data_IF_599364682046
#
_entry.id   IF_599364682046
#
_cell.length_a   1.000
_cell.length_b   1.000
_cell.length_c   1.000
_cell.angle_alpha   90.00
_cell.angle_beta   90.00
_cell.angle_gamma   90.00
#
_symmetry.space_group_name_H-M   'P 1'
#
loop_
_entity.id
_entity.type
_entity.pdbx_description
1 polymer ?
#
# COMPACT_ATOMS: atom_id res chain seq x y z
N UNK A 1 -20.52 -18.18 -17.97
CA UNK A 1 -19.41 -17.33 -16.83
C UNK A 1 -18.91 -15.80 -16.89
N UNK A 2 -19.13 -14.90 -15.35
CA UNK A 2 -19.06 -13.85 -15.88
C UNK A 2 -16.88 -14.03 -15.49
N UNK A 3 -16.70 -12.61 -15.94
CA UNK A 3 -15.43 -12.70 -15.65
C UNK A 3 -14.91 -12.62 -13.82
N UNK A 4 -15.78 -11.84 -13.33
CA UNK A 4 -15.82 -11.72 -12.38
C UNK A 4 -15.86 -13.05 -11.23
N UNK A 5 -16.67 -14.35 -12.04
CA UNK A 5 -16.73 -15.51 -11.40
C UNK A 5 -15.35 -16.02 -11.34
N UNK A 6 -14.70 -16.03 -12.67
CA UNK A 6 -13.24 -16.23 -12.75
C UNK A 6 -12.06 -15.86 -11.84
N UNK A 7 -12.34 -14.50 -11.08
CA UNK A 7 -11.54 -13.99 -10.01
C UNK A 7 -11.99 -14.70 -8.93
N UNK A 8 -13.31 -14.80 -8.37
CA UNK A 8 -13.69 -15.35 -7.31
C UNK A 8 -12.76 -16.97 -7.25
N UNK A 9 -12.93 -17.47 -8.04
CA UNK A 9 -11.86 -18.55 -8.10
C UNK A 9 -10.25 -18.65 -7.80
N UNK A 10 -10.16 -17.62 -8.53
CA UNK A 10 -8.33 -17.37 -8.53
C UNK A 10 -7.79 -16.67 -7.94
N UNK A 11 -8.88 -15.86 -6.83
CA UNK A 11 -8.05 -14.72 -5.83
C UNK A 11 -8.17 -15.06 -4.86
N UNK A 12 -7.92 -14.54 -3.47
CA UNK A 12 -8.30 -14.59 -2.30
C UNK A 12 -9.78 -13.29 -2.32
N UNK A 13 -10.27 -13.68 -1.56
CA UNK A 13 -10.86 -12.32 -1.53
C UNK A 13 -12.46 -12.37 -0.06
N UNK A 14 -12.72 -11.48 -0.08
CA UNK A 14 -13.34 -11.15 1.31
C UNK A 14 -14.13 -10.39 0.93
N UNK A 15 -15.61 -10.41 1.41
CA UNK A 15 -16.89 -9.49 1.02
C UNK A 15 -16.42 -8.33 2.31
N UNK A 16 -17.26 -7.12 1.22
CA UNK A 16 -17.30 -6.18 2.39
C UNK A 16 -19.03 -5.97 1.64
N UNK A 17 -19.36 -4.95 2.25
CA UNK A 17 -20.43 -4.36 2.56
C UNK A 17 -21.25 -3.62 1.09
N UNK A 18 -20.05 -3.28 0.07
CA UNK A 18 -20.14 -2.85 -1.04
C UNK A 18 -19.84 -3.50 -2.25
N UNK A 19 -19.32 -4.72 -2.10
CA UNK A 19 -19.05 -6.21 -3.20
C UNK A 19 -17.64 -6.72 -2.52
N UNK A 20 -17.10 -7.03 -3.16
CA UNK A 20 -15.82 -7.77 -2.47
C UNK A 20 -14.69 -7.22 -2.46
N UNK A 21 -13.05 -7.30 -1.79
CA UNK A 21 -11.95 -7.13 -1.44
C UNK A 21 -11.25 -8.35 -1.90
N UNK A 22 -10.41 -8.16 -3.05
CA UNK A 22 -9.43 -9.32 -3.36
C UNK A 22 -8.00 -8.99 -2.53
N UNK A 23 -7.08 -9.77 -2.15
CA UNK A 23 -5.95 -9.93 -2.23
C UNK A 23 -5.21 -10.67 -3.09
N UNK A 24 -3.84 -10.05 -3.61
CA UNK A 24 -3.56 -9.71 -4.99
C UNK A 24 -1.58 -9.99 -4.57
N UNK A 25 -1.38 -10.93 -4.72
CA UNK A 25 0.26 -11.54 -4.68
C UNK A 25 0.75 -11.76 -5.87
N UNK A 26 2.24 -11.14 -5.41
CA UNK A 26 2.99 -11.03 -6.82
C UNK A 26 3.29 -12.35 -7.71
N UNK A 27 3.35 -12.93 -7.38
CA UNK A 27 3.02 -14.54 -8.06
C UNK A 27 2.14 -14.79 -8.89
N UNK A 28 0.82 -14.37 -8.13
CA UNK A 28 -0.64 -14.56 -8.86
C UNK A 28 -0.21 -14.27 -10.61
N UNK A 29 -0.97 -15.33 -10.81
CA UNK A 29 -1.38 -15.37 -12.73
C UNK A 29 -2.56 -15.06 -13.21
N UNK A 30 -3.76 -14.40 -12.13
CA UNK A 30 -4.85 -13.78 -13.02
C UNK A 30 -4.88 -12.84 -13.43
N UNK A 31 -6.47 -12.82 -14.39
CA UNK A 31 -6.45 -11.89 -15.29
C UNK A 31 -6.79 -10.47 -14.42
N UNK A 32 -7.42 -10.42 -12.96
CA UNK A 32 -7.89 -9.56 -12.14
C UNK A 32 -6.58 -8.96 -11.57
N UNK A 33 -4.91 -9.56 -11.64
CA UNK A 33 -3.48 -8.85 -11.33
C UNK A 33 -3.42 -8.39 -12.80
N UNK A 34 -3.43 -8.75 -13.74
CA UNK A 34 -2.96 -7.80 -14.94
C UNK A 34 -3.43 -6.56 -15.34
N UNK A 35 -5.00 -6.63 -15.16
CA UNK A 35 -5.99 -5.84 -14.50
C UNK A 35 -5.53 -4.21 -14.02
N UNK A 36 -5.24 -4.87 -12.89
CA UNK A 36 -4.83 -3.75 -11.39
C UNK A 36 -3.61 -3.26 -12.01
N UNK A 37 -2.32 -4.13 -12.39
CA UNK A 37 -1.06 -3.62 -12.61
C UNK A 37 -1.16 -2.47 -13.74
N UNK A 38 -2.19 -2.79 -14.72
CA UNK A 38 -2.81 -1.21 -15.70
C UNK A 38 -2.90 -0.56 -15.58
N UNK A 39 -4.36 -0.80 -14.61
CA UNK A 39 -4.79 0.33 -13.45
C UNK A 39 -4.13 0.95 -12.75
N UNK A 40 -3.14 0.47 -12.31
CA UNK A 40 -1.86 1.21 -11.29
C UNK A 40 -0.76 2.42 -11.78
N UNK A 41 -0.55 1.58 -13.59
CA UNK A 41 0.16 2.27 -14.34
C UNK A 41 -0.63 3.50 -15.27
N UNK A 42 -1.89 3.16 -15.49
CA UNK A 42 -2.41 4.40 -16.07
C UNK A 42 -2.90 5.13 -15.33
N UNK A 43 -3.63 5.08 -14.20
CA UNK A 43 -3.97 6.03 -13.38
C UNK A 43 -3.97 6.30 -12.40
N UNK A 44 -3.57 4.83 -11.17
CA UNK A 44 -3.14 5.67 -9.68
C UNK A 44 -1.37 6.00 -9.88
N UNK A 45 -0.85 5.44 -10.48
CA UNK A 45 0.95 6.00 -10.35
C UNK A 45 0.35 7.38 -10.62
N UNK A 46 0.40 7.56 -11.88
CA UNK A 46 -0.10 9.53 -12.41
C UNK A 46 -0.41 10.22 -11.19
N UNK A 47 -2.13 9.74 -10.79
CA UNK A 47 -2.90 10.26 -9.83
C UNK A 47 -2.09 11.12 -8.61
N UNK A 48 -1.27 9.80 -8.00
CA UNK A 48 -0.39 10.22 -6.71
C UNK A 48 0.98 10.53 -7.04
N UNK A 49 1.35 10.77 -8.51
CA UNK A 49 2.65 11.65 -8.43
C UNK A 49 4.31 11.09 -9.29
N UNK A 50 3.65 9.39 -9.34
CA UNK A 50 4.86 8.52 -9.73
C UNK A 50 5.02 8.12 -10.79
N UNK A 51 5.94 7.67 -11.35
CA UNK A 51 6.08 7.32 -12.76
C UNK A 51 5.64 6.24 -12.85
N UNK A 52 4.71 5.84 -14.56
CA UNK A 52 3.75 5.15 -14.56
C UNK A 52 4.39 3.68 -14.33
N UNK A 53 5.85 3.68 -14.84
CA UNK A 53 6.52 2.41 -14.89
C UNK A 53 6.96 1.81 -13.19
N UNK A 54 6.73 2.36 -12.62
CA UNK A 54 7.55 2.23 -11.30
C UNK A 54 6.49 0.64 -10.54
N UNK A 55 7.13 -0.02 -10.52
CA UNK A 55 6.82 -1.84 -10.42
C UNK A 55 6.11 -1.20 -8.73
N UNK A 56 4.80 -1.78 -8.83
CA UNK A 56 3.89 -1.69 -7.32
C UNK A 56 4.60 -3.20 -6.13
N UNK A 57 5.42 -3.99 -6.99
CA UNK A 57 5.78 -5.33 -6.10
C UNK A 57 6.90 -4.83 -5.34
N UNK A 58 7.96 -3.99 -5.87
CA UNK A 58 8.70 -3.46 -5.07
C UNK A 58 10.24 -4.77 -5.52
N UNK A 59 11.06 -4.28 -4.89
CA UNK A 59 12.68 -5.01 -5.50
C UNK A 59 12.48 -6.77 -5.29
N UNK A 60 11.93 -6.60 -3.86
CA UNK A 60 11.81 -8.08 -2.98
C UNK A 60 10.59 -8.68 -2.82
N UNK A 61 9.47 -8.20 -3.85
CA UNK A 61 8.02 -8.96 -3.82
C UNK A 61 7.48 -8.99 -2.42
N UNK A 62 7.70 -7.84 -1.63
CA UNK A 62 7.14 -8.34 -0.11
C UNK A 62 5.98 -7.81 -0.19
N UNK A 63 5.35 -6.53 -1.43
CA UNK A 63 3.93 -5.98 -1.28
C UNK A 63 3.06 -7.34 -1.82
N UNK A 64 1.73 -6.37 -1.42
CA UNK A 64 0.61 -7.34 -1.68
C UNK A 64 -0.12 -6.05 -1.57
N UNK A 65 -1.10 -6.74 -3.19
CA UNK A 65 -2.07 -5.51 -3.29
C UNK A 65 -3.64 -5.76 -2.99
N UNK A 66 -4.62 -5.19 -2.51
CA UNK A 66 -5.81 -4.98 -2.56
C UNK A 66 -6.28 -4.36 -3.22
N UNK A 67 -7.56 -5.00 -3.48
CA UNK A 67 -8.61 -4.50 -4.36
C UNK A 67 -9.94 -4.74 -4.12
N UNK A 68 -10.28 -3.64 -4.07
CA UNK A 68 -12.08 -3.40 -3.14
C UNK A 68 -12.47 -2.98 -4.94
N UNK A 69 -13.51 -3.77 -5.20
CA UNK A 69 -14.98 -3.84 -6.65
C UNK A 69 -16.06 -3.99 -5.38
N UNK A 70 -16.69 -3.03 -6.55
CA UNK A 70 -17.74 -2.60 -5.82
C UNK A 70 -19.08 -3.28 -7.06
N UNK A 71 -20.22 -3.65 -6.63
CA UNK A 71 -21.17 -4.17 -7.07
C UNK A 71 -22.36 -3.30 -6.82
N UNK A 72 -22.78 -2.67 -8.47
CA UNK A 72 -23.81 -1.25 -8.45
C UNK A 72 -24.63 -1.99 -9.53
N UNK A 73 -26.07 -2.64 -9.04
CA UNK A 73 -26.68 -3.61 -10.07
C UNK A 73 -25.91 -4.70 -10.93
N UNK A 74 -25.84 -4.34 -12.15
CA UNK A 74 -25.10 -5.45 -13.06
C UNK A 74 -24.23 -4.37 -13.71
N UNK A 75 -23.42 -4.08 -13.00
CA UNK A 75 -21.94 -2.80 -13.15
C UNK A 75 -20.85 -3.27 -11.62
N UNK A 76 -19.90 -3.74 -11.94
CA UNK A 76 -18.47 -3.58 -11.34
C UNK A 76 -17.93 -3.08 -11.53
N UNK A 77 -17.16 -1.74 -10.79
CA UNK A 77 -15.77 -1.44 -11.06
C UNK A 77 -14.78 -1.24 -9.84
N UNK A 78 -13.81 -1.14 -9.94
CA UNK A 78 -12.29 -1.04 -9.02
C UNK A 78 -12.88 0.30 -8.26
N UNK A 79 -13.27 0.38 -7.27
CA UNK A 79 -13.50 0.86 -6.00
C UNK A 79 -12.16 1.65 -5.19
N UNK A 80 -11.29 0.55 -5.04
CA UNK A 80 -10.36 0.69 -4.40
C UNK A 80 -9.08 0.13 -4.61
N UNK A 81 -7.92 0.57 -4.87
CA UNK A 81 -6.74 -0.17 -4.63
C UNK A 81 -5.96 0.45 -3.80
N UNK A 82 -5.18 -0.46 -2.80
CA UNK A 82 -3.81 -0.84 -1.97
C UNK A 82 -2.94 -1.40 -2.28
N UNK A 83 -1.64 -0.98 -2.13
CA UNK A 83 -0.43 -1.72 -1.63
C UNK A 83 -0.01 -1.82 -0.49
N UNK A 84 0.34 -2.71 0.13
CA UNK A 84 0.62 -2.81 1.28
C UNK A 84 1.77 -3.88 1.25
N UNK A 85 2.53 -3.18 2.59
CA UNK A 85 4.21 -4.38 2.81
C UNK A 85 4.35 -4.67 4.02
N UNK A 86 4.29 -6.15 4.62
CA UNK A 86 4.79 -5.37 6.23
C UNK A 86 6.26 -5.07 6.35
N UNK A 87 6.02 -4.26 8.05
CA UNK A 87 6.92 -3.40 8.16
C UNK A 87 7.38 -3.89 9.57
N UNK A 88 8.66 -3.76 9.61
CA UNK A 88 9.37 -4.52 11.29
C UNK A 88 9.53 -2.99 12.06
N UNK A 89 9.47 -2.00 11.92
CA UNK A 89 9.34 -0.79 12.06
C UNK A 89 8.32 0.34 11.56
N UNK A 90 7.59 1.17 12.84
CA UNK A 90 7.61 2.73 11.69
C UNK A 90 7.59 3.86 12.67
N UNK A 91 7.78 4.82 12.36
CA UNK A 91 8.23 5.95 12.95
C UNK A 91 7.03 7.40 13.27
N UNK A 92 6.65 7.76 13.97
CA UNK A 92 5.63 8.62 14.42
C UNK A 92 6.69 9.62 14.12
N UNK A 93 5.86 10.74 12.37
CA UNK A 93 6.25 12.21 12.01
C UNK A 93 5.79 12.72 13.26
N UNK A 94 5.43 12.55 14.22
CA UNK A 94 4.74 13.97 15.23
C UNK A 94 5.61 13.91 16.46
N UNK A 95 6.09 12.72 16.86
CA UNK A 95 7.00 12.71 18.46
C UNK A 95 8.17 12.08 18.30
N UNK A 96 8.17 11.30 16.75
CA UNK A 96 9.76 10.76 16.38
C UNK A 96 10.02 9.37 16.65
N UNK A 97 9.11 9.15 17.74
CA UNK A 97 8.78 7.75 18.21
C UNK A 97 8.91 6.62 17.59
N UNK A 98 9.44 5.86 17.47
CA UNK A 98 9.91 4.01 16.63
C UNK A 98 8.55 3.13 17.42
N UNK A 99 7.71 3.07 16.46
CA UNK A 99 6.64 1.77 17.21
C UNK A 99 8.24 0.13 16.35
N UNK A 100 7.82 -0.40 17.48
CA UNK A 100 9.23 -1.46 17.51
C UNK A 100 8.26 -2.94 17.59
N UNK A 101 8.81 -3.76 17.02
CA UNK A 101 8.56 -5.09 16.70
C UNK A 101 7.73 -6.04 17.51
N UNK A 102 7.12 -6.03 18.34
CA UNK A 102 6.13 -6.83 19.06
C UNK A 102 4.91 -7.27 18.61
N UNK A 103 4.44 -6.68 17.99
CA UNK A 103 2.90 -6.82 17.58
C UNK A 103 3.62 -6.61 15.12
N UNK A 104 2.50 -7.07 14.64
CA UNK A 104 2.23 -6.53 13.09
C UNK A 104 2.43 -5.18 12.72
N UNK A 105 3.21 -4.74 11.76
CA UNK A 105 2.85 -3.39 11.19
C UNK A 105 2.53 -3.51 10.03
N UNK A 106 1.49 -2.89 9.47
CA UNK A 106 0.85 -2.81 7.77
C UNK A 106 1.67 -1.42 7.13
N UNK A 107 2.25 -1.48 6.22
CA UNK A 107 2.53 0.02 5.71
C UNK A 107 1.74 -0.32 4.37
N UNK A 108 1.40 0.94 4.44
CA UNK A 108 0.83 1.17 3.29
C UNK A 108 1.31 2.27 2.37
N UNK A 109 2.00 1.53 1.42
CA UNK A 109 2.83 2.17 0.31
C UNK A 109 1.92 2.65 -0.43
N UNK A 110 0.88 2.74 -0.86
CA UNK A 110 -0.34 3.60 -2.00
C UNK A 110 -1.59 2.95 -1.56
N UNK A 111 -2.42 4.25 -1.42
CA UNK A 111 -3.88 4.13 -1.39
C UNK A 111 -4.99 5.15 -2.44
N UNK A 112 -5.27 4.50 -3.18
CA UNK A 112 -6.27 5.08 -3.76
C UNK A 112 -7.52 4.65 -3.82
N UNK A 113 -8.42 5.22 -4.70
CA UNK A 113 -10.05 5.39 -3.98
C UNK A 113 -10.06 5.84 -5.71
N UNK A 114 -11.27 5.40 -6.36
CA UNK A 114 -11.98 5.48 -7.30
C UNK A 114 -12.73 7.25 -7.03
N UNK A 115 -13.12 7.98 -8.15
CA UNK A 115 -13.58 9.29 -7.34
C UNK A 115 -14.94 8.86 -7.32
N UNK A 116 -15.71 8.32 -8.06
CA UNK A 116 -17.61 7.97 -7.67
C UNK A 116 -17.32 6.76 -6.26
N UNK A 117 -16.31 6.54 -5.93
CA UNK A 117 -16.25 5.75 -4.72
C UNK A 117 -15.60 6.59 -2.97
N UNK A 118 -15.43 7.40 -3.16
CA UNK A 118 -14.40 8.56 -2.29
C UNK A 118 -15.49 9.24 -1.69
N UNK A 119 -15.29 8.90 -0.04
CA UNK A 119 -16.34 9.50 1.15
C UNK A 119 -17.81 8.98 1.01
N UNK A 120 -17.26 7.41 1.05
CA UNK A 120 -18.64 6.29 1.20
C UNK A 120 -17.93 5.20 1.59
N UNK A 121 -16.67 5.68 2.94
CA UNK A 121 -16.06 4.33 3.43
C UNK A 121 -15.33 3.30 2.79
N UNK A 122 -15.64 3.58 1.64
CA UNK A 122 -14.58 2.23 0.88
C UNK A 122 -12.88 2.26 0.79
N UNK A 123 -12.15 3.56 1.52
CA UNK A 123 -10.50 3.21 1.88
C UNK A 123 -10.73 2.43 3.39
N UNK A 124 -11.68 3.43 4.14
CA UNK A 124 -11.46 2.67 5.72
C UNK A 124 -11.90 1.30 6.10
N UNK A 125 -12.85 0.32 5.12
CA UNK A 125 -13.83 -0.40 4.99
C UNK A 125 -12.38 -1.20 4.38
N UNK A 126 -11.54 -1.14 3.34
CA UNK A 126 -10.54 -2.07 2.50
C UNK A 126 -9.61 -1.54 3.93
N UNK A 127 -8.87 -0.91 4.19
CA UNK A 127 -8.50 -1.05 5.28
C UNK A 127 -8.57 -2.02 6.71
N UNK A 128 -9.52 -2.19 6.78
CA UNK A 128 -10.26 -2.66 8.25
C UNK A 128 -9.78 -4.23 7.78
N UNK A 129 -10.37 -4.55 6.29
CA UNK A 129 -10.05 -5.98 5.99
C UNK A 129 -8.49 -6.46 5.74
N UNK A 130 -7.78 -5.62 5.54
CA UNK A 130 -6.35 -5.46 5.35
C UNK A 130 -6.00 -5.63 6.63
N UNK A 131 -6.10 -5.06 7.67
CA UNK A 131 -5.96 -5.55 9.22
C UNK A 131 -6.35 -6.63 9.71
N UNK A 132 -7.36 -7.03 9.08
CA UNK A 132 -7.98 -8.26 10.10
C UNK A 132 -7.37 -9.55 9.19
N UNK A 133 -6.37 -9.52 7.59
CA UNK A 133 -6.49 -10.41 7.36
C UNK A 133 -5.17 -10.61 6.57
N UNK A 134 -4.36 -9.94 7.56
CA UNK A 134 -2.79 -9.37 6.44
C UNK A 134 -2.23 -10.29 7.00
N UNK A 135 -1.99 -10.35 8.18
CA UNK A 135 -1.36 -11.77 8.92
C UNK A 135 -2.54 -12.78 9.32
N UNK A 136 -1.72 -13.61 9.40
CA UNK A 136 -2.43 -14.85 9.71
C UNK A 136 -2.78 -14.63 11.44
N UNK A 137 -4.32 -15.03 11.73
CA UNK A 137 -4.80 -15.21 13.08
C UNK A 137 -4.46 -13.65 14.09
N UNK A 138 -3.99 -12.52 13.16
CA UNK A 138 -3.78 -11.24 14.33
C UNK A 138 -4.62 -10.31 13.58
N UNK A 139 -5.35 -9.53 14.26
CA UNK A 139 -6.18 -8.52 14.00
C UNK A 139 -5.35 -7.34 14.14
N UNK A 140 -4.30 -6.13 13.25
CA UNK A 140 -3.78 -5.40 13.67
C UNK A 140 -4.52 -4.03 14.22
N UNK A 141 -4.23 -3.65 15.08
CA UNK A 141 -5.02 -2.06 15.49
C UNK A 141 -4.51 -0.90 14.71
N UNK A 142 -5.82 0.17 14.32
CA UNK A 142 -5.17 1.16 13.44
C UNK A 142 -4.05 2.21 14.02
N UNK A 143 -4.17 1.80 15.15
CA UNK A 143 -2.39 2.57 15.61
C UNK A 143 -0.98 1.58 14.90
N UNK A 144 -1.35 0.76 14.19
CA UNK A 144 -0.44 -0.10 13.82
C UNK A 144 -0.62 -0.60 11.99
N UNK A 145 -1.06 0.68 11.33
CA UNK A 145 -0.89 0.98 10.23
C UNK A 145 -0.44 2.22 9.75
N UNK A 146 0.94 2.09 9.16
CA UNK A 146 2.19 3.27 8.90
C UNK A 146 1.49 3.55 7.17
N UNK A 147 2.04 4.93 6.76
CA UNK A 147 1.47 5.71 5.46
C UNK A 147 2.82 5.87 5.31
N UNK A 148 3.08 5.11 4.25
CA UNK A 148 4.11 5.52 3.32
C UNK A 148 4.17 7.17 2.57
N UNK A 149 4.86 8.31 2.87
CA UNK A 149 4.36 9.57 2.35
C UNK A 149 3.34 10.38 1.63
N UNK A 150 2.37 10.31 2.57
CA UNK A 150 1.26 10.53 1.79
C UNK A 150 0.92 12.08 1.60
N UNK A 151 0.20 11.77 0.75
CA UNK A 151 -0.58 13.28 0.15
C UNK A 151 -1.34 13.91 0.88
N UNK A 152 -1.43 15.52 0.71
CA UNK A 152 -2.59 15.89 1.52
C UNK A 152 -3.67 15.49 1.70
N UNK A 153 -4.34 14.43 0.79
CA UNK A 153 -5.50 14.16 1.13
C UNK A 153 -5.25 12.69 1.80
N UNK A 154 -4.09 11.93 0.99
CA UNK A 154 -3.98 10.93 1.93
C UNK A 154 -3.60 11.02 3.38
N UNK A 155 -3.11 12.15 4.08
CA UNK A 155 -2.62 12.73 5.00
C UNK A 155 -4.17 13.04 5.80
N UNK A 156 -5.12 13.62 5.63
CA UNK A 156 -6.57 14.30 5.50
C UNK A 156 -6.67 13.07 5.70
N UNK A 157 -7.08 11.66 5.24
CA UNK A 157 -7.56 10.41 5.37
C UNK A 157 -7.40 9.40 6.40
N UNK A 158 -5.67 9.19 6.15
CA UNK A 158 -5.22 9.27 8.11
C UNK A 158 -5.43 9.16 9.08
N UNK A 159 -5.35 11.09 9.44
CA UNK A 159 -5.64 11.06 10.33
C UNK A 159 -6.81 11.25 10.81
N UNK A 160 -8.01 11.06 9.89
CA UNK A 160 -9.42 10.78 10.41
C UNK A 160 -9.81 9.22 10.36
N UNK A 161 -9.00 8.69 9.45
CA UNK A 161 -8.84 6.67 10.01
C UNK A 161 -8.39 6.74 11.13
N UNK A 162 -7.49 7.44 11.53
CA UNK A 162 -6.81 7.07 13.22
C UNK A 162 -7.61 7.70 14.31
N UNK A 163 -8.31 8.59 14.15
CA UNK A 163 -9.08 9.43 14.99
C UNK A 163 -10.23 8.86 15.35
N UNK A 164 -10.24 7.43 14.87
CA UNK A 164 -11.42 6.83 16.01
C UNK A 164 -10.58 5.72 17.28
N UNK A 165 -9.53 6.17 17.44
CA UNK A 165 -8.39 5.25 18.47
C UNK A 165 -8.25 5.92 19.65
N UNK A 166 -7.91 7.23 19.78
CA UNK A 166 -7.77 8.73 21.09
C UNK A 166 -7.76 10.00 20.45
N UNK A 167 -8.22 10.69 21.25
CA UNK A 167 -8.40 12.03 21.11
C UNK A 167 -6.97 12.65 21.33
N UNK A 168 -6.00 12.28 21.54
CA UNK A 168 -4.57 13.11 21.21
C UNK A 168 -3.76 12.39 21.12
N UNK A 169 -2.42 12.36 20.40
CA UNK A 169 -1.07 11.37 20.19
C UNK A 169 -0.91 11.01 18.86
N UNK A 170 0.03 11.62 18.15
CA UNK A 170 0.70 11.04 16.71
C UNK A 170 -0.47 10.29 15.62
N UNK A 171 -0.13 11.03 14.45
CA UNK A 171 -0.97 10.61 13.07
C UNK A 171 -0.62 10.42 11.77
N UNK A 172 0.87 10.41 11.90
CA UNK A 172 1.12 10.12 10.42
C UNK A 172 2.59 9.53 11.03
N UNK A 173 2.84 8.39 10.11
CA UNK A 173 3.84 6.97 10.37
C UNK A 173 4.81 7.15 9.48
N UNK A 174 5.94 7.87 8.95
CA UNK A 174 6.98 7.49 8.03
C UNK A 174 7.12 5.99 8.04
N UNK A 175 6.73 5.24 7.37
CA UNK A 175 7.80 4.24 6.79
C UNK A 175 9.22 4.55 7.10
N UNK A 176 9.91 3.60 7.67
CA UNK A 176 11.16 3.92 8.15
C UNK A 176 11.87 2.98 6.54
N UNK A 177 11.46 1.81 6.62
CA UNK A 177 12.14 1.00 5.68
C UNK A 177 12.45 1.39 4.07
N UNK A 178 12.25 2.16 3.73
CA UNK A 178 13.06 3.14 2.27
C UNK A 178 14.05 3.53 2.69
N UNK A 179 14.74 3.88 3.46
CA UNK A 179 15.75 4.87 3.98
C UNK A 179 16.85 3.40 4.58
N UNK A 180 16.31 2.74 5.41
CA UNK A 180 17.34 1.38 5.50
C UNK A 180 17.76 0.56 4.89
N UNK A 181 17.16 -0.11 3.67
CA UNK A 181 17.23 -0.45 2.19
C UNK A 181 18.04 -0.14 1.62
N UNK A 182 18.32 1.30 1.49
CA UNK A 182 18.51 1.54 0.13
C UNK A 182 20.22 1.52 1.71
N UNK A 183 20.37 2.17 2.46
CA UNK A 183 21.61 2.20 3.54
C UNK A 183 22.17 0.57 3.61
N UNK A 184 21.05 -0.45 3.75
CA UNK A 184 21.89 -1.22 3.69
C UNK A 184 22.57 -1.87 2.34
N UNK A 185 22.14 -1.59 1.52
CA UNK A 185 22.35 -2.24 0.14
C UNK A 185 23.65 -1.97 -0.50
N UNK A 186 24.51 -0.27 0.43
CA UNK A 186 25.38 0.34 0.19
C UNK A 186 26.76 -0.31 1.13
N UNK A 187 25.95 -0.55 2.73
CA UNK A 187 27.02 -1.44 3.10
C UNK A 187 27.15 -2.71 2.78
N UNK A 188 26.47 -3.21 2.33
CA UNK A 188 26.41 -4.70 1.70
C UNK A 188 27.59 -5.00 0.78
N UNK A 189 27.20 -3.76 -0.10
CA UNK A 189 28.14 -3.33 -1.03
C UNK A 189 29.78 -3.23 -1.52
N UNK A 190 30.02 -3.49 -0.44
CA UNK A 190 31.85 -3.66 -0.14
C UNK A 190 31.90 -4.49 0.61
N UNK A 191 33.12 -5.61 -0.28
CA UNK A 191 34.50 -5.18 -0.16
C UNK A 191 35.25 -5.30 -1.37
N UNK A 192 36.06 -4.47 -1.64
CA UNK A 192 37.49 -4.73 -2.48
C UNK A 192 37.04 -4.27 -3.73
N UNK A 193 38.14 -3.11 -4.19
CA UNK A 193 38.91 -3.04 -5.32
C UNK A 193 38.43 -2.57 -6.65
N UNK A 194 38.64 -1.35 -7.04
CA UNK A 194 38.20 -0.48 -8.78
C UNK A 194 37.71 -1.12 -9.62
N UNK A 195 36.60 -0.39 -9.91
CA UNK A 195 36.91 0.18 -11.00
C UNK A 195 35.39 0.99 -10.95
N UNK A 196 35.56 2.02 -11.64
CA UNK A 196 34.93 3.39 -12.18
C UNK A 196 32.97 3.21 -12.27
N UNK A 197 32.24 3.48 -11.15
CA UNK A 197 30.54 3.20 -11.60
C UNK A 197 30.35 3.81 -13.02
N UNK A 198 29.63 3.25 -13.39
CA UNK A 198 28.71 3.66 -15.15
C UNK A 198 28.12 4.63 -14.42
N UNK A 199 28.06 5.62 -15.39
CA UNK A 199 27.35 6.83 -14.72
C UNK A 199 25.47 6.24 -15.17
N UNK A 200 24.90 6.71 -14.45
CA UNK A 200 23.77 6.19 -14.50
C UNK A 200 22.48 6.33 -13.05
N UNK A 201 22.92 5.87 -12.01
CA UNK A 201 22.29 5.79 -10.93
C UNK A 201 22.05 7.39 -9.89
N UNK A 202 21.45 7.99 -9.97
CA UNK A 202 21.29 8.71 -9.24
C UNK A 202 20.09 8.53 -8.00
N UNK A 203 20.91 9.11 -6.72
CA UNK A 203 19.83 8.81 -5.48
C UNK A 203 18.31 9.62 -5.61
N UNK A 204 17.28 8.86 -5.74
CA UNK A 204 16.21 9.54 -5.62
C UNK A 204 15.92 10.07 -4.79
N UNK A 205 16.17 11.56 -4.62
CA UNK A 205 15.78 12.49 -4.02
C UNK A 205 14.56 13.32 -5.09
N UNK A 206 13.07 12.36 -5.27
CA UNK A 206 11.91 13.55 -5.67
C UNK A 206 11.45 13.72 -4.65
N UNK A 207 12.08 15.22 -4.41
CA UNK A 207 11.41 16.54 -3.57
C UNK A 207 10.25 17.21 -4.63
N UNK A 208 9.28 17.81 -4.21
CA UNK A 208 8.09 19.07 -4.11
C UNK A 208 6.95 17.95 -5.06
N UNK A 209 6.56 17.96 -4.00
CA UNK A 209 4.53 17.71 -3.93
C UNK A 209 4.12 19.20 -4.57
N UNK A 210 3.04 19.18 -5.48
CA UNK A 210 1.95 20.63 -6.01
C UNK A 210 0.38 19.97 -5.57
#
# INVERSE_FOLDING_TARGET
>A
MSQLNLWFRRERHYSSDYGSIFRIHPDSQSSLKRKVEQTIEDIVNPSVGFAPDLSIWGWDERRTVWVSIITEGSTHYIAAIVVTEPLLSAQCSITGETIRPNDPIVGVNRLWTHPAARRKGIASETLDVIRKWYFTGVLVPRTRVAFSDPTDIGRRFAERYLRFVYFSFCFSFICVDIFYTIHLALDLAAPGSCSSPPQGFGPERARFWT
#
